data_IF_250326541547
#
_entry.id   IF_250326541547
#
_cell.length_a   1.000
_cell.length_b   1.000
_cell.length_c   1.000
_cell.angle_alpha   90.00
_cell.angle_beta   90.00
_cell.angle_gamma   90.00
#
_symmetry.space_group_name_H-M   'P 1'
#
loop_
_entity.id
_entity.type
_entity.pdbx_description
1 polymer ?
#
# COMPACT_ATOMS: atom_id res chain seq x y z
N UNK A 1 -1.24 7.69 11.43
CA UNK A 1 -0.39 8.70 10.37
C UNK A 1 -0.92 9.99 9.34
N UNK A 2 -1.66 9.73 8.36
CA UNK A 2 -2.06 10.57 7.10
C UNK A 2 -3.29 11.59 8.32
N UNK A 3 -3.86 11.09 9.18
CA UNK A 3 -4.59 12.34 9.45
C UNK A 3 -3.51 13.20 10.75
N UNK A 4 -2.63 12.53 11.44
CA UNK A 4 -1.79 13.32 12.08
C UNK A 4 -1.00 14.26 11.58
N UNK A 5 -0.63 13.81 10.67
CA UNK A 5 0.72 14.63 9.57
C UNK A 5 0.09 15.80 9.16
N UNK A 6 -1.84 15.16 8.60
CA UNK A 6 -3.23 16.60 7.65
C UNK A 6 -3.04 17.99 8.88
N UNK A 7 -3.10 17.30 10.63
CA UNK A 7 -3.63 18.22 11.33
C UNK A 7 -1.90 19.01 11.70
N UNK A 8 -1.14 17.86 11.69
CA UNK A 8 0.25 18.58 12.13
C UNK A 8 0.55 19.62 10.91
N UNK A 9 0.48 19.75 9.79
CA UNK A 9 0.95 20.26 8.55
C UNK A 9 -0.67 21.45 7.75
N UNK A 10 -1.09 21.01 8.83
CA UNK A 10 -2.60 22.00 8.13
C UNK A 10 -2.67 21.76 6.52
N UNK A 11 -2.56 20.77 6.48
CA UNK A 11 -3.02 20.38 4.85
C UNK A 11 -4.55 19.73 4.22
N UNK A 12 -5.22 20.56 3.37
CA UNK A 12 -6.47 20.33 3.07
C UNK A 12 -6.85 19.11 2.59
N UNK A 13 -5.63 18.29 2.17
CA UNK A 13 -6.17 16.49 1.91
C UNK A 13 -4.89 16.15 1.84
N UNK A 14 -5.29 14.27 2.33
CA UNK A 14 -4.27 13.75 2.10
C UNK A 14 -4.29 12.63 1.35
N UNK A 15 -3.55 11.87 -0.15
CA UNK A 15 -3.60 10.86 -0.79
C UNK A 15 -3.06 10.07 -0.65
N UNK A 16 -3.37 9.18 -0.71
CA UNK A 16 -2.57 7.24 -0.41
C UNK A 16 -2.34 7.00 -1.48
N UNK A 17 -0.63 7.26 -2.02
CA UNK A 17 0.08 7.11 -3.38
C UNK A 17 0.29 5.52 -3.14
N UNK A 18 -0.29 4.87 -4.18
CA UNK A 18 0.16 3.25 -5.21
C UNK A 18 0.78 3.29 -5.53
N UNK A 19 2.36 2.48 -5.39
CA UNK A 19 2.84 2.90 -7.15
C UNK A 19 3.31 1.41 -7.58
N UNK A 20 2.53 0.69 -9.02
CA UNK A 20 3.22 -0.41 -9.56
C UNK A 20 4.22 -1.12 -9.16
N UNK A 21 5.10 0.15 -9.35
CA UNK A 21 6.49 -0.41 -9.32
C UNK A 21 7.31 0.12 -7.67
N UNK A 22 7.74 -1.25 -6.86
CA UNK A 22 8.41 -0.56 -5.68
C UNK A 22 9.79 -0.46 -5.94
N UNK A 23 10.71 0.28 -5.38
CA UNK A 23 11.91 0.26 -5.51
C UNK A 23 12.09 -0.47 -4.03
N UNK A 24 13.28 -1.55 -4.33
CA UNK A 24 13.74 -2.55 -3.71
C UNK A 24 13.01 -3.93 -3.32
N UNK A 25 11.29 -3.78 -3.95
CA UNK A 25 9.98 -5.02 -3.81
C UNK A 25 10.01 -5.27 -5.38
N UNK A 26 10.96 -6.62 -5.60
CA UNK A 26 10.23 -7.28 -6.89
C UNK A 26 9.18 -8.13 -6.59
N UNK A 27 9.67 -8.87 -5.29
CA UNK A 27 8.58 -9.72 -4.81
C UNK A 27 7.38 -9.20 -3.56
N UNK A 28 6.08 -8.57 -4.08
CA UNK A 28 5.34 -8.06 -3.39
C UNK A 28 4.72 -9.48 -2.52
N UNK A 29 4.90 -9.54 -1.56
CA UNK A 29 4.70 -10.79 -0.84
C UNK A 29 3.32 -9.77 0.04
N UNK A 30 2.38 -10.85 -0.17
CA UNK A 30 0.74 -10.17 0.57
C UNK A 30 -0.21 -9.82 -0.13
N UNK A 31 -0.93 -8.89 -0.59
CA UNK A 31 -2.19 -8.82 -0.82
C UNK A 31 -2.01 -8.05 -2.11
N UNK A 32 -3.33 -8.38 -3.07
CA UNK A 32 -2.38 -8.17 -4.74
C UNK A 32 -2.58 -6.42 -4.34
N UNK A 33 -2.06 -5.97 -5.73
CA UNK A 33 -2.08 -4.36 -6.23
C UNK A 33 -3.82 -4.22 -6.26
N UNK A 34 -4.65 -4.64 -6.90
CA UNK A 34 -5.93 -4.54 -7.01
C UNK A 34 -6.80 -4.34 -5.26
N UNK A 35 -6.22 -5.23 -4.75
CA UNK A 35 -6.99 -5.47 -3.28
C UNK A 35 -6.56 -4.52 -2.57
N UNK A 36 -5.00 -4.07 -2.79
CA UNK A 36 -4.17 -2.96 -1.71
C UNK A 36 -4.78 -1.69 -1.98
N UNK A 37 -5.40 -1.83 -3.47
CA UNK A 37 -6.19 -0.20 -3.91
C UNK A 37 -7.74 -0.45 -3.48
N UNK A 38 -8.26 -1.49 -3.35
CA UNK A 38 -9.72 -1.53 -2.97
C UNK A 38 -9.35 -1.49 -1.33
N UNK A 39 -8.54 -1.59 -0.46
CA UNK A 39 -8.45 -1.11 1.00
C UNK A 39 -8.20 0.48 1.04
N UNK A 40 -7.20 1.18 0.43
CA UNK A 40 -7.21 2.23 0.43
C UNK A 40 -8.41 3.03 -0.15
N UNK A 41 -9.37 2.65 -1.01
CA UNK A 41 -10.44 3.75 -1.60
C UNK A 41 -11.23 3.31 -0.53
N UNK A 42 -11.56 2.12 0.28
CA UNK A 42 -12.62 2.09 1.28
C UNK A 42 -12.37 2.91 2.77
N UNK A 43 -10.42 3.32 2.80
CA UNK A 43 -9.96 3.84 3.52
C UNK A 43 -10.20 5.04 3.49
N UNK A 44 -9.84 5.78 1.98
CA UNK A 44 -10.04 7.34 1.59
C UNK A 44 -11.69 7.62 2.22
N UNK A 45 -12.50 6.74 2.10
CA UNK A 45 -13.73 7.29 2.05
C UNK A 45 -14.36 7.65 3.70
N UNK A 46 -13.45 7.21 4.71
CA UNK A 46 -13.84 7.26 5.81
C UNK A 46 -13.70 8.51 6.74
N UNK A 47 -12.77 9.68 5.72
CA UNK A 47 -12.41 11.07 6.24
C UNK A 47 -12.64 11.71 4.76
N UNK A 48 -13.21 12.64 4.84
CA UNK A 48 -13.37 13.94 4.27
C UNK A 48 -11.35 14.56 4.06
N UNK A 49 -10.95 14.61 2.29
CA UNK A 49 -9.89 15.26 2.45
C UNK A 49 -8.79 13.74 2.30
N UNK A 50 -9.35 12.73 1.91
CA UNK A 50 -8.56 11.42 2.25
C UNK A 50 -8.86 11.05 0.73
N UNK A 51 -7.74 10.81 -0.39
CA UNK A 51 -8.13 10.18 -1.48
C UNK A 51 -6.75 8.94 -1.84
N UNK A 52 -7.34 8.42 -3.20
CA UNK A 52 -5.95 7.64 -3.65
C UNK A 52 -5.28 8.11 -4.84
N UNK A 53 -4.31 8.01 -5.21
CA UNK A 53 -3.30 7.68 -6.41
C UNK A 53 -2.87 7.24 -7.36
N UNK A 54 -3.21 6.34 -8.17
CA UNK A 54 -2.23 5.35 -8.92
C UNK A 54 -1.40 5.38 -9.57
N UNK A 55 -0.14 5.09 -9.29
CA UNK A 55 1.42 5.49 -10.07
C UNK A 55 1.63 4.63 -10.91
N UNK A 56 2.58 4.66 -11.96
CA UNK A 56 3.38 3.61 -12.43
C UNK A 56 4.90 4.03 -12.25
N UNK A 57 5.25 5.00 -11.28
CA UNK A 57 6.38 5.20 -11.22
C UNK A 57 6.93 4.46 -9.95
N UNK A 58 8.31 4.62 -9.91
CA UNK A 58 8.79 4.14 -8.29
C UNK A 58 9.79 4.85 -7.59
N UNK A 59 9.95 6.03 -8.11
CA UNK A 59 11.08 7.19 -8.11
C UNK A 59 10.13 8.65 -7.11
N UNK A 60 10.21 8.92 -5.95
CA UNK A 60 9.26 9.83 -5.58
C UNK A 60 9.38 11.42 -6.57
N UNK A 61 10.67 11.80 -6.97
CA UNK A 61 10.69 12.83 -8.01
C UNK A 61 9.49 12.47 -9.27
N UNK A 62 9.26 11.47 -9.81
CA UNK A 62 8.63 11.38 -11.05
C UNK A 62 7.54 11.31 -10.39
N UNK A 63 7.09 10.59 -9.49
CA UNK A 63 5.35 10.71 -8.52
C UNK A 63 5.32 12.30 -8.23
N UNK A 64 5.98 13.49 -7.49
CA UNK A 64 5.87 14.43 -7.28
C UNK A 64 5.56 15.40 -8.62
N UNK A 65 6.08 14.69 -9.83
CA UNK A 65 6.32 15.89 -10.81
C UNK A 65 4.84 15.51 -11.70
N UNK A 66 3.93 13.99 -11.64
CA UNK A 66 3.13 13.29 -11.87
C UNK A 66 2.22 14.25 -11.16
N UNK A 67 2.04 14.25 -9.61
CA UNK A 67 0.96 14.97 -8.84
C UNK A 67 0.90 16.70 -9.03
N UNK A 68 2.28 17.09 -9.38
CA UNK A 68 2.09 18.40 -9.79
C UNK A 68 1.26 18.86 -11.40
N UNK A 69 1.22 18.00 -12.14
CA UNK A 69 0.63 18.05 -13.13
C UNK A 69 -0.84 17.53 -13.42
N UNK A 70 -0.76 16.85 -12.72
CA UNK A 70 -2.51 16.42 -12.04
C UNK A 70 -3.30 17.61 -11.34
N UNK A 71 -2.71 18.60 -10.60
CA UNK A 71 -2.99 19.58 -9.56
C UNK A 71 -2.44 20.73 -9.88
N UNK A 72 -1.81 21.31 -11.53
CA UNK A 72 -2.25 23.08 -11.42
C UNK A 72 -1.71 23.83 -10.55
N UNK A 73 -3.28 23.57 -9.59
CA UNK A 73 -3.37 25.08 -8.88
C UNK A 73 -2.92 24.77 -7.67
N UNK A 74 -2.33 23.54 -7.23
CA UNK A 74 -1.77 23.20 -5.51
C UNK A 74 -0.65 24.02 -5.48
N UNK A 75 -1.09 24.79 -4.45
CA UNK A 75 -0.40 25.77 -3.69
C UNK A 75 0.83 24.77 -3.05
N UNK A 76 0.65 23.96 -2.25
CA UNK A 76 1.73 23.12 -1.51
C UNK A 76 1.81 21.54 -1.66
N UNK A 77 2.87 21.17 -2.43
CA UNK A 77 2.89 19.80 -2.16
C UNK A 77 4.17 19.41 -0.90
N UNK A 78 3.43 18.07 -0.46
CA UNK A 78 4.06 17.48 1.14
C UNK A 78 4.26 15.89 0.19
N UNK A 79 5.04 15.60 0.75
CA UNK A 79 5.37 13.66 0.20
C UNK A 79 5.87 13.50 1.81
N UNK A 80 4.71 12.51 2.33
CA UNK A 80 4.53 12.12 3.79
C UNK A 80 5.27 10.56 3.87
N UNK A 81 6.82 11.16 4.43
CA UNK A 81 7.45 9.02 3.93
C UNK A 81 7.90 8.82 5.65
N UNK A 82 7.84 7.70 5.82
CA UNK A 82 8.74 7.30 6.99
C UNK A 82 10.16 7.66 7.13
N UNK A 83 10.79 6.97 8.27
CA UNK A 83 12.25 7.14 8.08
C UNK A 83 12.95 6.37 7.26
N UNK A 84 12.68 4.79 7.22
CA UNK A 84 13.35 3.98 6.05
C UNK A 84 12.99 4.67 5.03
N UNK A 85 12.49 5.53 4.50
CA UNK A 85 12.10 5.93 3.06
C UNK A 85 12.88 7.33 2.98
N UNK A 86 13.21 8.28 3.76
CA UNK A 86 13.99 9.58 3.86
C UNK A 86 15.38 8.69 3.57
N UNK A 87 16.06 7.74 4.23
CA UNK A 87 16.80 7.22 3.69
C UNK A 87 17.15 6.75 2.27
N UNK A 88 16.15 5.91 1.93
CA UNK A 88 16.29 5.50 0.58
C UNK A 88 16.09 6.86 -0.26
N UNK A 89 15.72 7.81 0.00
CA UNK A 89 15.18 8.94 -0.89
C UNK A 89 16.82 9.84 -1.03
N UNK A 90 17.44 9.93 -0.60
CA UNK A 90 18.69 10.24 -0.12
C UNK A 90 19.93 9.22 -0.51
N UNK A 91 19.63 7.81 -0.82
CA UNK A 91 20.99 6.92 -1.04
C UNK A 91 21.15 7.25 -2.52
N UNK A 92 22.20 7.34 -3.01
CA UNK A 92 22.88 7.32 -4.57
C UNK A 92 22.03 6.55 -5.48
N UNK A 93 22.22 4.70 -4.73
CA UNK A 93 22.02 3.48 -5.29
C UNK A 93 21.06 3.36 -6.00
N UNK A 94 19.87 4.56 -5.67
CA UNK A 94 18.24 4.36 -6.40
C UNK A 94 18.62 5.65 -7.53
N UNK A 95 19.46 6.20 -8.10
CA UNK A 95 19.56 7.24 -8.85
C UNK A 95 21.09 7.11 -9.87
N UNK A 96 20.66 7.74 -11.15
CA UNK A 96 21.53 7.80 -11.93
C UNK A 96 22.51 9.00 -11.70
N UNK A 97 21.52 10.21 -11.16
CA UNK A 97 21.80 11.42 -10.88
C UNK A 97 21.20 11.72 -9.73
N UNK A 98 21.61 11.31 -8.38
CA UNK A 98 21.24 11.43 -7.19
C UNK A 98 20.88 12.90 -7.17
N UNK A 99 21.47 13.88 -7.15
CA UNK A 99 21.17 15.11 -6.58
C UNK A 99 20.55 15.83 -7.36
N UNK A 100 20.65 15.70 -8.98
CA UNK A 100 19.86 16.69 -9.75
C UNK A 100 18.17 15.76 -9.04
N UNK A 101 17.87 14.65 -8.86
CA UNK A 101 17.03 13.90 -9.10
C UNK A 101 16.01 14.33 -7.02
N UNK A 102 17.40 14.65 -6.27
CA UNK A 102 16.59 15.74 -4.75
C UNK A 102 16.72 16.36 -4.97
N UNK A 103 17.45 17.37 -5.34
CA UNK A 103 16.94 18.38 -5.57
C UNK A 103 15.78 19.13 -6.82
N UNK A 104 15.87 18.24 -7.55
CA UNK A 104 14.14 18.63 -8.11
C UNK A 104 12.79 17.93 -7.53
N UNK A 105 12.91 16.74 -6.72
CA UNK A 105 12.02 16.85 -5.86
C UNK A 105 11.78 17.62 -5.01
N UNK A 106 12.65 18.00 -4.28
CA UNK A 106 12.39 19.44 -3.32
C UNK A 106 12.18 20.76 -3.50
N UNK A 107 12.19 20.94 -5.34
CA UNK A 107 11.92 21.91 -5.83
C UNK A 107 10.47 22.22 -6.13
N UNK A 108 9.90 20.41 -6.00
CA UNK A 108 8.13 20.27 -6.78
C UNK A 108 7.85 19.69 -4.97
N UNK A 109 8.35 19.30 -3.93
CA UNK A 109 7.92 19.01 -3.10
C UNK A 109 8.09 19.33 -1.57
N UNK A 110 7.70 19.67 -0.56
CA UNK A 110 8.47 19.87 0.93
C UNK A 110 8.56 17.93 1.66
N UNK A 111 9.68 17.23 2.01
CA UNK A 111 9.44 15.74 2.81
C UNK A 111 9.13 15.66 4.35
N UNK A 112 7.81 15.33 4.67
CA UNK A 112 7.57 15.15 5.85
C UNK A 112 8.11 14.12 6.45
N UNK A 113 8.95 13.94 7.11
CA UNK A 113 9.42 12.05 7.67
C UNK A 113 8.64 12.51 9.00
N UNK A 114 8.06 10.88 8.83
CA UNK A 114 7.36 10.08 10.02
C UNK A 114 8.56 9.46 10.92
N UNK A 115 8.48 9.67 12.06
CA UNK A 115 9.60 8.63 13.31
C UNK A 115 8.86 7.59 13.10
N UNK A 116 10.24 6.52 13.54
CA UNK A 116 9.87 5.13 13.50
C UNK A 116 10.52 4.71 14.68
N UNK A 117 10.14 3.62 15.57
CA UNK A 117 11.21 3.31 16.68
C UNK A 117 11.25 4.31 17.39
N UNK A 118 12.70 4.06 17.97
CA UNK A 118 13.62 5.45 18.31
C UNK A 118 13.58 6.13 17.05
N UNK A 119 14.45 6.22 16.20
CA UNK A 119 14.78 6.99 15.54
C UNK A 119 13.12 8.32 15.03
N UNK A 120 14.11 9.42 15.12
CA UNK A 120 13.27 10.89 15.25
C UNK A 120 13.58 11.69 14.60
N UNK A 121 13.80 13.08 15.63
CA UNK A 121 14.50 13.80 14.90
C UNK A 121 15.63 14.25 15.18
N UNK A 122 16.13 13.56 16.48
CA UNK A 122 17.92 13.38 16.92
C UNK A 122 19.07 13.03 14.74
N UNK A 123 18.21 11.61 14.89
CA UNK A 123 18.67 10.63 13.79
C UNK A 123 18.84 11.73 12.05
N UNK A 124 17.33 12.07 11.88
CA UNK A 124 16.91 12.51 10.59
C UNK A 124 17.74 14.33 11.07
N UNK A 125 18.43 14.71 12.11
CA UNK A 125 19.44 15.72 12.14
C UNK A 125 20.88 15.36 11.90
N UNK A 126 20.86 14.06 12.32
CA UNK A 126 21.92 13.91 11.81
C UNK A 126 22.29 13.29 10.67
N UNK A 127 21.10 12.72 9.70
CA UNK A 127 21.28 11.97 8.52
C UNK A 127 21.67 13.48 7.48
N UNK A 128 20.69 14.70 7.95
CA UNK A 128 21.02 15.38 7.07
C UNK A 128 21.96 16.57 7.37
N UNK A 129 22.80 16.47 8.32
CA UNK A 129 24.38 17.18 8.34
C UNK A 129 24.93 16.37 8.03
N UNK A 130 25.29 15.35 7.20
CA UNK A 130 25.84 14.69 5.99
C UNK A 130 26.24 15.63 5.15
N UNK A 131 27.54 15.88 4.56
CA UNK A 131 28.22 16.89 3.59
C UNK A 131 27.12 16.60 2.62
N UNK A 132 26.71 15.44 1.84
CA UNK A 132 26.11 14.77 0.81
C UNK A 132 24.30 15.20 0.69
N UNK A 133 24.23 15.53 2.21
CA UNK A 133 22.42 15.73 2.36
C UNK A 133 22.09 16.99 2.91
N UNK A 134 23.49 17.78 3.45
CA UNK A 134 23.41 19.39 3.63
C UNK A 134 22.52 20.14 3.22
N UNK A 135 22.87 19.88 1.93
CA UNK A 135 21.59 21.40 0.74
C UNK A 135 20.60 20.76 0.58
N UNK A 136 19.96 19.68 1.09
CA UNK A 136 18.53 19.58 1.08
C UNK A 136 17.90 19.54 2.54
N UNK A 137 18.27 19.75 3.03
CA UNK A 137 17.96 19.81 4.62
C UNK A 137 16.41 20.91 4.92
N UNK A 138 16.63 22.13 3.67
CA UNK A 138 15.47 23.34 3.99
C UNK A 138 14.31 22.56 3.38
N UNK A 139 14.37 21.86 2.81
CA UNK A 139 13.25 20.55 2.29
C UNK A 139 12.46 19.09 2.97
N UNK A 140 13.55 18.93 4.24
CA UNK A 140 12.97 18.10 4.56
C UNK A 140 12.12 18.40 6.30
N UNK A 141 11.24 18.06 6.59
CA UNK A 141 10.89 18.29 7.90
C UNK A 141 10.37 17.02 8.78
N UNK A 142 10.36 17.15 10.32
CA UNK A 142 9.66 16.00 10.26
C UNK A 142 8.38 16.37 11.03
N UNK A 143 7.47 15.02 11.61
CA UNK A 143 6.05 15.45 12.28
C UNK A 143 6.35 14.89 13.40
N UNK A 144 5.78 15.04 14.44
CA UNK A 144 5.74 14.01 15.86
C UNK A 144 4.45 12.98 15.51
N UNK A 145 4.91 12.38 15.81
CA UNK A 145 4.04 11.11 16.61
C UNK A 145 3.78 10.04 18.14
N UNK A 146 2.81 10.01 18.29
CA UNK A 146 2.61 8.94 19.41
C UNK A 146 3.78 7.47 19.40
N UNK A 147 4.28 7.53 20.33
CA UNK A 147 4.95 6.01 20.78
C UNK A 147 4.34 4.92 19.85
N UNK A 148 2.81 4.57 20.01
CA UNK A 148 1.89 3.60 19.93
C UNK A 148 2.11 3.71 17.94
N UNK A 149 2.25 4.82 17.06
CA UNK A 149 2.09 4.94 16.13
C UNK A 149 3.42 4.26 15.44
N UNK A 150 4.71 4.97 15.83
CA UNK A 150 6.22 4.68 15.85
C UNK A 150 6.18 2.94 15.69
N UNK A 151 5.84 1.88 16.20
CA UNK A 151 6.13 0.92 16.54
C UNK A 151 4.72 -0.36 15.68
N UNK A 152 4.25 0.58 14.67
CA UNK A 152 3.41 0.01 13.86
C UNK A 152 4.07 -0.70 12.51
N UNK A 153 4.32 -1.68 12.85
CA UNK A 153 4.70 -2.34 11.79
C UNK A 153 3.77 -3.18 10.75
N UNK A 154 3.55 -3.16 9.46
CA UNK A 154 2.48 -4.29 8.81
C UNK A 154 3.09 -5.75 8.90
N UNK A 155 4.12 -6.07 8.98
CA UNK A 155 4.82 -7.37 8.76
C UNK A 155 4.26 -8.40 10.28
N UNK A 156 3.97 -6.79 10.97
CA UNK A 156 3.36 -7.86 12.86
C UNK A 156 2.40 -8.06 12.40
N UNK A 157 1.32 -7.52 12.02
CA UNK A 157 0.34 -7.57 11.68
C UNK A 157 -0.38 -8.66 10.92
N UNK A 158 0.41 -8.70 9.62
CA UNK A 158 0.74 -10.24 8.63
C UNK A 158 0.98 -11.44 9.16
N UNK A 159 1.77 -11.41 10.03
CA UNK A 159 2.41 -12.67 11.00
C UNK A 159 1.29 -13.33 11.85
N UNK A 160 0.31 -11.91 12.75
CA UNK A 160 -0.82 -11.89 13.86
C UNK A 160 -1.64 -12.61 12.69
N UNK A 161 -2.42 -12.37 11.48
CA UNK A 161 -3.27 -13.09 10.70
C UNK A 161 -2.83 -14.45 10.16
N UNK A 162 -1.46 -14.85 10.00
CA UNK A 162 -1.34 -15.89 9.56
C UNK A 162 -1.33 -16.76 10.68
N UNK A 163 -0.97 -16.63 12.22
CA UNK A 163 -1.17 -17.14 13.20
C UNK A 163 -2.78 -17.46 13.46
N UNK A 164 -3.80 -16.93 12.52
CA UNK A 164 -5.41 -16.87 13.00
C UNK A 164 -5.55 -15.94 13.78
N UNK A 165 -4.97 -15.24 14.19
CA UNK A 165 -5.68 -13.86 14.97
C UNK A 165 -6.39 -12.96 14.10
N UNK A 166 -7.79 -12.92 13.78
CA UNK A 166 -8.82 -12.08 13.11
C UNK A 166 -9.13 -10.76 13.51
N UNK A 167 -8.98 -10.46 14.81
CA UNK A 167 -9.18 -9.07 15.15
C UNK A 167 -7.98 -8.50 15.70
N UNK A 168 -7.54 -7.68 15.20
CA UNK A 168 -6.38 -6.33 15.10
C UNK A 168 -6.74 -5.05 15.16
N UNK A 169 -6.90 -4.47 16.61
CA UNK A 169 -7.74 -3.09 17.18
C UNK A 169 -6.70 -2.48 16.02
N UNK A 170 -5.10 -2.40 16.27
CA UNK A 170 -4.21 -1.42 15.34
C UNK A 170 -4.76 -0.83 13.68
N UNK A 171 -5.25 -2.12 13.18
CA UNK A 171 -5.63 -2.05 11.66
C UNK A 171 -6.97 -1.13 11.68
N UNK A 172 -6.95 0.43 10.49
CA UNK A 172 -8.18 0.34 10.36
C UNK A 172 -9.38 -0.29 9.64
N UNK A 173 -10.63 0.25 10.06
CA UNK A 173 -12.11 -0.61 9.70
C UNK A 173 -11.97 -1.06 8.68
N UNK A 174 -11.61 -0.29 7.48
CA UNK A 174 -11.78 -0.69 6.07
C UNK A 174 -10.56 -1.93 5.85
N UNK A 175 -9.64 -2.25 6.60
CA UNK A 175 -8.44 -3.46 6.61
C UNK A 175 -8.91 -4.58 7.38
N UNK A 176 -9.79 -4.13 8.64
CA UNK A 176 -10.24 -5.32 9.17
C UNK A 176 -11.12 -6.12 8.78
N UNK A 177 -12.12 -5.01 7.82
CA UNK A 177 -13.50 -5.57 7.23
C UNK A 177 -12.68 -6.29 5.89
N UNK A 178 -11.76 -5.97 4.88
CA UNK A 178 -11.35 -6.78 4.16
C UNK A 178 -10.61 -7.91 4.72
N UNK A 179 -10.11 -8.06 5.81
CA UNK A 179 -9.57 -9.86 5.49
C UNK A 179 -10.76 -10.00 6.36
N UNK A 180 -11.52 -10.04 7.34
CA UNK A 180 -12.85 -10.79 7.49
C UNK A 180 -13.24 -11.38 6.12
N UNK A 181 -13.28 -10.27 4.84
CA UNK A 181 -14.37 -10.89 4.09
C UNK A 181 -13.86 -11.61 2.99
N UNK A 182 -12.50 -11.83 2.77
CA UNK A 182 -11.38 -11.81 1.78
C UNK A 182 -10.54 -13.05 2.47
N UNK A 183 -10.40 -13.17 3.41
CA UNK A 183 -9.56 -14.14 4.18
C UNK A 183 -7.73 -14.13 3.80
N UNK A 184 -7.99 -12.54 3.63
CA UNK A 184 -6.20 -12.14 2.99
C UNK A 184 -5.56 -12.35 4.27
N UNK A 185 -4.41 -12.68 3.76
CA UNK A 185 -3.26 -13.39 4.95
C UNK A 185 -3.49 -14.29 6.16
N UNK A 186 -4.79 -14.79 6.34
CA UNK A 186 -5.00 -16.02 7.01
C UNK A 186 -4.59 -17.31 6.36
N UNK A 187 -4.53 -18.52 7.55
CA UNK A 187 -4.08 -19.96 6.67
C UNK A 187 -5.22 -20.25 5.81
N UNK A 188 -4.70 -21.22 5.11
CA UNK A 188 -5.82 -22.44 4.07
C UNK A 188 -6.81 -22.53 5.32
N UNK A 189 -8.03 -22.82 4.74
CA UNK A 189 -9.19 -24.05 5.12
C UNK A 189 -9.25 -25.07 5.17
N UNK A 190 -9.62 -26.23 5.83
CA UNK A 190 -9.63 -27.45 5.39
C UNK A 190 -11.47 -27.25 5.08
N UNK A 191 -11.40 -28.39 4.21
CA UNK A 191 -12.91 -28.72 3.38
C UNK A 191 -13.30 -30.08 4.19
N UNK A 192 -14.45 -30.41 3.72
CA UNK A 192 -15.19 -31.61 4.50
C UNK A 192 -14.51 -32.94 4.21
N UNK A 193 -13.92 -32.91 2.38
CA UNK A 193 -13.43 -33.88 1.62
C UNK A 193 -11.74 -34.05 2.47
N UNK A 194 -11.21 -33.10 3.00
CA UNK A 194 -9.98 -33.33 3.51
C UNK A 194 -9.09 -32.20 2.47
N UNK A 195 -9.17 -31.68 1.99
CA UNK A 195 -8.43 -30.50 0.77
C UNK A 195 -8.42 -29.17 1.71
N UNK A 196 -7.20 -28.97 1.72
CA UNK A 196 -6.52 -27.43 1.87
C UNK A 196 -6.94 -26.44 1.13
N UNK A 197 -7.68 -25.56 1.05
CA UNK A 197 -7.99 -23.99 0.29
C UNK A 197 -7.88 -22.94 0.50
N UNK A 198 -6.77 -22.26 -0.07
CA UNK A 198 -6.76 -21.01 0.67
C UNK A 198 -7.54 -19.89 -0.01
N UNK A 199 -8.76 -19.51 0.05
CA UNK A 199 -9.62 -18.39 -0.06
C UNK A 199 -9.18 -17.05 -0.59
N UNK A 200 -8.18 -16.62 0.22
CA UNK A 200 -7.33 -15.45 -0.43
C UNK A 200 -6.48 -15.42 -2.17
N UNK A 201 -5.93 -17.02 -1.64
CA UNK A 201 -5.39 -17.41 -3.39
C UNK A 201 -6.17 -17.64 -4.30
N UNK A 202 -7.70 -18.31 -3.81
CA UNK A 202 -8.66 -18.31 -4.69
C UNK A 202 -9.01 -16.87 -5.23
N UNK A 203 -9.43 -16.04 -4.42
CA UNK A 203 -9.32 -14.78 -4.62
C UNK A 203 -8.64 -14.34 -6.15
N UNK A 204 -7.10 -14.62 -5.94
CA UNK A 204 -6.17 -13.82 -6.75
C UNK A 204 -6.21 -14.63 -7.87
N UNK A 205 -6.60 -15.58 -7.47
CA UNK A 205 -6.20 -16.07 -9.34
C UNK A 205 -7.91 -16.13 -10.01
N UNK A 206 -8.66 -15.44 -9.31
CA UNK A 206 -9.71 -15.40 -10.04
C UNK A 206 -9.85 -13.48 -10.35
N UNK A 207 -8.90 -12.78 -9.80
CA UNK A 207 -8.75 -11.52 -10.00
C UNK A 207 -7.68 -11.48 -11.52
N UNK A 208 -6.67 -12.24 -11.77
CA UNK A 208 -5.72 -12.83 -12.59
C UNK A 208 -6.56 -13.47 -14.22
N UNK A 209 -7.87 -13.97 -13.87
CA UNK A 209 -8.37 -14.54 -14.97
C UNK A 209 -9.31 -13.49 -15.12
N UNK A 210 -10.12 -12.42 -14.70
CA UNK A 210 -10.70 -11.64 -14.93
C UNK A 210 -9.62 -10.42 -15.67
N UNK A 211 -8.09 -10.34 -15.13
CA UNK A 211 -7.37 -9.23 -15.97
C UNK A 211 -6.80 -10.00 -17.60
N UNK A 212 -7.28 -11.51 -17.66
CA UNK A 212 -6.61 -11.67 -19.29
C UNK A 212 -8.20 -11.08 -19.79
N UNK A 213 -9.16 -11.06 -19.28
CA UNK A 213 -10.38 -10.97 -20.09
C UNK A 213 -10.80 -9.52 -20.40
N UNK A 214 -11.42 -9.39 -21.79
CA UNK A 214 -11.67 -7.80 -22.23
C UNK A 214 -12.88 -7.72 -21.59
N UNK A 215 -13.06 -7.59 -20.71
CA UNK A 215 -14.59 -7.39 -19.84
C UNK A 215 -14.89 -5.54 -19.49
N UNK A 216 -16.22 -5.32 -19.78
CA UNK A 216 -16.65 -4.12 -19.78
C UNK A 216 -16.97 -4.08 -18.33
N UNK A 217 -17.56 -2.77 -17.22
CA UNK A 217 -17.42 -2.66 -16.13
C UNK A 217 -18.77 -3.47 -15.84
N UNK A 218 -19.68 -3.49 -16.51
CA UNK A 218 -21.25 -4.06 -16.35
C UNK A 218 -21.13 -5.46 -16.81
N UNK A 219 -20.07 -6.60 -17.10
CA UNK A 219 -19.47 -7.79 -17.35
C UNK A 219 -18.75 -8.13 -15.85
N UNK A 220 -18.54 -7.17 -15.48
CA UNK A 220 -17.25 -7.87 -13.91
C UNK A 220 -18.38 -8.70 -13.05
N UNK A 221 -17.84 -9.75 -12.75
CA UNK A 221 -18.90 -10.60 -12.05
C UNK A 221 -18.70 -10.54 -10.71
N UNK A 222 -19.64 -10.57 -9.50
CA UNK A 222 -18.67 -10.78 -7.77
C UNK A 222 -18.22 -11.44 -7.81
N UNK A 223 -16.25 -10.98 -7.79
CA UNK A 223 -15.65 -11.99 -7.26
C UNK A 223 -15.71 -12.73 -6.08
N UNK A 224 -16.22 -12.42 -4.92
CA UNK A 224 -16.40 -12.82 -3.39
C UNK A 224 -17.53 -13.79 -3.44
N UNK A 225 -18.56 -13.81 -5.24
CA UNK A 225 -19.56 -14.81 -5.06
C UNK A 225 -19.03 -16.11 -5.87
N UNK A 226 -17.93 -15.75 -6.70
CA UNK A 226 -16.64 -16.86 -7.05
C UNK A 226 -16.21 -17.76 -6.30
N UNK A 227 -15.31 -17.02 -5.46
CA UNK A 227 -15.07 -17.41 -4.16
C UNK A 227 -15.71 -18.81 -3.44
N UNK A 228 -16.53 -17.92 -2.59
CA UNK A 228 -18.00 -18.60 -2.03
C UNK A 228 -18.21 -20.19 -2.83
N UNK A 229 -18.19 -19.59 -4.14
CA UNK A 229 -18.84 -21.00 -5.04
C UNK A 229 -17.55 -22.09 -5.22
N UNK A 230 -16.27 -21.74 -5.23
CA UNK A 230 -15.26 -22.00 -5.52
C UNK A 230 -14.48 -22.96 -3.89
N UNK A 231 -15.08 -22.94 -2.44
CA UNK A 231 -15.28 -23.04 -1.15
C UNK A 231 -16.17 -24.31 -0.73
N UNK A 232 -17.12 -24.40 -1.53
CA UNK A 232 -18.34 -25.91 -1.66
C UNK A 232 -17.62 -27.13 -2.05
N UNK A 233 -17.82 -27.42 -1.21
CA UNK A 233 -17.04 -29.15 -1.15
C UNK A 233 -18.31 -29.86 -2.25
N UNK A 234 -18.06 -29.38 -3.65
CA UNK A 234 -19.10 -30.40 -4.22
C UNK A 234 -18.32 -30.37 -5.82
N UNK A 235 -19.35 -31.17 -6.80
CA UNK A 235 -18.23 -31.25 -8.02
C UNK A 235 -17.79 -29.68 -8.19
N UNK A 236 -19.57 -29.33 -8.60
CA UNK A 236 -18.87 -27.92 -9.74
C UNK A 236 -17.59 -26.76 -8.83
N UNK A 237 -17.95 -26.81 -6.81
CA UNK A 237 -16.63 -26.05 -6.61
C UNK A 237 -15.56 -26.59 -6.61
N UNK A 238 -15.32 -28.13 -6.98
CA UNK A 238 -13.78 -28.79 -7.66
C UNK A 238 -13.76 -28.20 -8.70
N UNK A 239 -14.43 -28.46 -9.40
CA UNK A 239 -14.24 -28.03 -11.07
C UNK A 239 -13.68 -26.38 -10.92
N UNK A 240 -14.51 -25.84 -10.18
CA UNK A 240 -14.13 -23.91 -10.66
C UNK A 240 -12.54 -23.92 -9.99
N UNK A 241 -12.28 -24.91 -8.88
CA UNK A 241 -10.55 -25.01 -8.40
C UNK A 241 -9.90 -25.26 -9.55
N UNK A 242 -10.11 -26.12 -9.76
CA UNK A 242 -9.17 -26.73 -10.93
C UNK A 242 -9.25 -26.02 -12.13
N UNK A 243 -9.79 -25.07 -12.22
CA UNK A 243 -10.41 -24.12 -13.44
C UNK A 243 -9.15 -23.00 -13.10
N UNK A 244 -9.13 -22.65 -12.27
CA UNK A 244 -8.92 -21.36 -11.46
C UNK A 244 -7.09 -21.41 -11.16
N UNK A 245 -6.96 -22.77 -10.90
CA UNK A 245 -5.30 -23.05 -10.83
C UNK A 245 -4.59 -23.36 -12.34
N UNK A 246 -5.88 -23.58 -13.30
CA UNK A 246 -4.84 -23.45 -14.79
C UNK A 246 -5.16 -21.83 -15.40
N UNK A 247 -5.60 -21.23 -14.45
CA UNK A 247 -5.28 -19.59 -14.47
C UNK A 247 -6.86 -19.00 -15.48
N UNK A 248 -7.97 -20.00 -15.74
CA UNK A 248 -8.73 -19.75 -16.20
C UNK A 248 -10.18 -19.51 -15.62
N UNK A 249 -11.01 -18.58 -15.52
CA UNK A 249 -12.55 -18.78 -15.47
C UNK A 249 -13.75 -19.46 -16.00
N UNK A 250 -13.77 -20.43 -15.35
CA UNK A 250 -15.28 -20.78 -16.44
C UNK A 250 -16.29 -19.42 -17.05
N UNK A 251 -16.98 -19.92 -18.41
CA UNK A 251 -17.95 -19.13 -18.57
C UNK A 251 -18.97 -18.71 -17.79
#
# INVERSE_FOLDING_TARGET
LALAARDQRQLDAVVFVLSKHTVDKEVVTGACLVDRLLVLDRQSRSATGLGVVVVNRGLYVDQATILRRLFPDLDELTMLVGFDKIVQILDSKYYDDRDTAVAQLCSLATLTVAPRGTAGRAELDELLARPENARFRTCVSTIDLPSQLRDLASSLSRAALQGGNITLPELPTAAQEFVRETGCYQPPVRLSCGDLVDPYALRVSVIEALGRRRLTMNQLPRVSAIVRRALVDDAPGRALRAALADGHLPD
#
